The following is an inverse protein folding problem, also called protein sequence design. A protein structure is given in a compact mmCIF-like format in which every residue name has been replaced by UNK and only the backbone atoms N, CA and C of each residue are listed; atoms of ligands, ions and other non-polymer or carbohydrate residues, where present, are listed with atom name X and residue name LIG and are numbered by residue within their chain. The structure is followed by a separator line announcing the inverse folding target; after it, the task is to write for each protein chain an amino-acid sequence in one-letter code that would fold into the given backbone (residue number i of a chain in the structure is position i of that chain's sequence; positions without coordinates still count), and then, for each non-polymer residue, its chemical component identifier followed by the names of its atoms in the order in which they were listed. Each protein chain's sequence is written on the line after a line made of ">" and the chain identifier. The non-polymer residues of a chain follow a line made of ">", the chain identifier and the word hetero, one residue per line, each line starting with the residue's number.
data_IF_092099457663
#
_entry.id   IF_092099457663
#
_cell.length_a   1.000
_cell.length_b   1.000
_cell.length_c   1.000
_cell.angle_alpha   90.00
_cell.angle_beta   90.00
_cell.angle_gamma   90.00
#
_symmetry.space_group_name_H-M   'P 1'
#
loop_
_entity.id
_entity.type
_entity.pdbx_description
1 polymer ?
#
# COMPACT_ATOMS: atom_id res chain seq x y z
N UNK A 1 8.09 3.84 -27.83
CA UNK A 1 7.39 3.09 -27.02
C UNK A 1 8.17 3.26 -25.63
N UNK A 2 7.13 4.65 -25.02
CA UNK A 2 7.00 5.10 -23.88
C UNK A 2 7.66 4.30 -22.77
N UNK A 3 8.89 4.02 -22.37
CA UNK A 3 9.15 3.59 -20.75
C UNK A 3 8.65 4.32 -19.75
N UNK A 4 7.47 3.77 -19.06
CA UNK A 4 6.57 4.28 -17.74
C UNK A 4 7.83 3.86 -16.91
N UNK A 5 8.40 4.65 -16.25
CA UNK A 5 9.42 4.74 -15.23
C UNK A 5 9.26 3.54 -14.40
N UNK A 6 9.25 2.33 -14.50
CA UNK A 6 8.74 1.26 -13.09
C UNK A 6 9.51 1.52 -12.08
N UNK A 7 9.57 2.04 -10.78
CA UNK A 7 9.71 1.87 -9.74
C UNK A 7 10.05 0.48 -9.62
N UNK A 8 11.90 0.47 -9.53
CA UNK A 8 12.64 -0.66 -9.17
C UNK A 8 12.30 -0.82 -8.18
N UNK A 9 12.06 -2.08 -7.54
CA UNK A 9 12.03 -2.45 -5.87
C UNK A 9 13.17 -3.75 -6.11
N UNK A 10 13.63 -3.64 -5.08
CA UNK A 10 14.68 -4.95 -4.14
C UNK A 10 14.72 -6.25 -4.78
N UNK A 11 15.17 -7.03 -5.07
CA UNK A 11 14.64 -8.22 -5.87
C UNK A 11 13.99 -9.56 -5.40
N UNK A 12 14.17 -9.25 -3.82
CA UNK A 12 13.29 -10.09 -3.04
C UNK A 12 11.74 -9.70 -2.50
N UNK A 13 11.99 -8.41 -2.62
CA UNK A 13 10.17 -7.62 -2.92
C UNK A 13 9.66 -8.00 -4.11
N UNK A 14 10.46 -7.68 -5.24
CA UNK A 14 9.96 -8.57 -6.39
C UNK A 14 9.29 -10.25 -6.60
N UNK A 15 10.21 -10.88 -6.01
CA UNK A 15 10.19 -12.15 -5.90
C UNK A 15 8.64 -12.64 -5.04
N UNK A 16 8.55 -11.93 -4.30
CA UNK A 16 7.17 -11.98 -3.04
C UNK A 16 6.56 -11.76 -3.92
N UNK A 17 6.25 -10.30 -4.82
CA UNK A 17 5.13 -9.95 -5.44
C UNK A 17 4.72 -10.56 -6.08
N UNK A 18 5.55 -11.23 -7.25
CA UNK A 18 5.36 -12.39 -8.19
C UNK A 18 4.77 -13.09 -7.78
N UNK A 19 5.44 -14.23 -6.70
CA UNK A 19 4.63 -15.28 -5.69
C UNK A 19 3.10 -14.87 -5.39
N UNK A 20 2.63 -13.93 -4.86
CA UNK A 20 1.31 -13.60 -4.24
C UNK A 20 0.05 -13.30 -5.79
N UNK A 21 1.51 -12.75 -6.68
CA UNK A 21 0.29 -12.14 -7.74
C UNK A 21 -0.10 -13.78 -9.05
N UNK A 22 0.84 -15.07 -8.30
CA UNK A 22 0.61 -16.16 -9.00
C UNK A 22 -0.42 -16.95 -8.43
N UNK A 23 -0.05 -17.36 -6.78
CA UNK A 23 -0.90 -17.79 -5.86
C UNK A 23 -2.03 -17.38 -5.65
N UNK A 24 -2.43 -16.06 -5.84
CA UNK A 24 -3.89 -15.46 -5.34
C UNK A 24 -4.59 -15.01 -6.42
N UNK A 25 -4.05 -15.48 -7.95
CA UNK A 25 -4.63 -15.03 -9.48
C UNK A 25 -5.26 -13.37 -9.65
N UNK A 26 -3.98 -12.81 -8.95
CA UNK A 26 -3.64 -11.44 -8.77
C UNK A 26 -3.15 -10.55 -9.75
N UNK A 27 -3.38 -9.78 -10.77
CA UNK A 27 -2.99 -8.60 -11.78
C UNK A 27 -1.54 -8.16 -11.15
N UNK A 28 -0.59 -7.77 -11.90
CA UNK A 28 0.57 -7.26 -11.61
C UNK A 28 0.32 -5.80 -11.32
N UNK A 29 1.79 -5.53 -10.09
CA UNK A 29 1.20 -4.57 -9.13
C UNK A 29 1.50 -3.51 -10.31
N UNK A 30 0.52 -2.42 -9.47
CA UNK A 30 0.41 -1.16 -10.53
C UNK A 30 1.71 -0.15 -9.63
N UNK A 31 2.16 0.98 -10.58
CA UNK A 31 3.68 1.18 -10.25
C UNK A 31 3.32 2.52 -8.84
N UNK A 32 2.23 3.08 -8.74
CA UNK A 32 1.77 3.80 -7.63
C UNK A 32 2.11 3.07 -6.07
N UNK A 33 1.55 1.75 -5.87
CA UNK A 33 1.78 0.82 -5.05
C UNK A 33 3.18 0.33 -4.76
N UNK A 34 4.16 0.25 -6.43
CA UNK A 34 5.38 -0.19 -6.31
C UNK A 34 6.05 1.08 -5.44
N UNK A 35 5.67 2.31 -5.88
CA UNK A 35 6.44 3.65 -5.16
C UNK A 35 5.86 3.67 -3.67
N UNK A 36 4.84 3.12 -3.23
CA UNK A 36 4.51 2.88 -1.94
C UNK A 36 5.23 2.34 -1.09
N UNK A 37 5.32 0.69 -1.49
CA UNK A 37 6.77 -0.18 -1.32
C UNK A 37 7.83 0.26 -1.03
N UNK A 38 8.43 1.72 -2.55
CA UNK A 38 9.70 1.50 -2.57
C UNK A 38 10.05 2.78 -1.09
N UNK A 39 8.97 3.85 -0.71
CA UNK A 39 8.53 4.79 0.00
C UNK A 39 9.33 4.42 1.73
N UNK A 40 8.84 3.22 1.89
CA UNK A 40 8.44 2.00 3.32
C UNK A 40 9.88 1.82 3.68
N UNK A 41 10.51 1.39 2.36
CA UNK A 41 12.06 0.60 2.45
C UNK A 41 11.89 -1.28 2.46
N UNK A 42 12.45 -1.61 2.36
CA UNK A 42 12.40 -3.26 1.83
C UNK A 42 11.85 -4.17 3.24
N UNK A 43 12.77 -3.68 4.21
CA UNK A 43 12.46 -5.08 5.35
C UNK A 43 10.71 -4.36 5.65
N UNK A 44 10.32 -3.17 5.38
CA UNK A 44 8.98 -3.24 5.64
C UNK A 44 7.98 -3.68 4.82
N UNK A 45 8.57 -3.40 3.60
CA UNK A 45 7.84 -3.85 2.22
C UNK A 45 7.49 -5.56 2.34
N UNK A 46 8.44 -6.36 2.90
CA UNK A 46 8.26 -7.54 3.19
C UNK A 46 7.35 -8.02 3.77
N UNK A 47 7.53 -7.27 5.60
CA UNK A 47 6.69 -7.11 6.64
C UNK A 47 5.01 -7.28 5.70
N UNK A 48 4.79 -6.16 5.24
CA UNK A 48 3.14 -6.01 4.44
C UNK A 48 3.11 -7.07 3.48
N UNK A 49 3.88 -7.24 2.84
CA UNK A 49 3.80 -8.58 1.59
C UNK A 49 3.52 -10.25 2.61
N UNK A 50 4.38 -10.37 3.37
CA UNK A 50 4.22 -11.70 4.13
C UNK A 50 2.75 -11.34 4.59
N UNK A 51 2.14 -10.43 5.52
CA UNK A 51 0.98 -10.76 5.78
C UNK A 51 -0.03 -10.68 4.87
N UNK A 52 0.46 -10.24 4.17
CA UNK A 52 -0.53 -10.07 2.50
C UNK A 52 -0.82 -11.55 1.93
N UNK A 53 0.80 -12.32 2.33
CA UNK A 53 0.33 -13.71 1.70
C UNK A 53 -0.34 -14.82 2.90
N UNK A 54 0.13 -14.71 3.95
CA UNK A 54 -0.64 -15.06 5.45
C UNK A 54 -1.73 -15.16 5.27
N UNK A 55 -2.64 -14.05 4.79
CA UNK A 55 -4.19 -13.53 5.20
C UNK A 55 -4.75 -13.85 4.05
N UNK A 56 -5.78 -14.12 4.31
CA UNK A 56 -7.00 -14.48 3.22
C UNK A 56 -7.19 -14.02 2.21
N UNK A 57 -7.55 -14.56 0.98
CA UNK A 57 -7.11 -13.97 -0.69
C UNK A 57 -7.70 -12.48 -0.67
N UNK A 58 -7.21 -11.99 -1.55
CA UNK A 58 -7.25 -10.30 -1.85
C UNK A 58 -8.43 -10.78 -3.00
N UNK A 59 -9.44 -10.00 -2.05
CA UNK A 59 -11.11 -10.01 -2.60
C UNK A 59 -11.16 -8.68 -3.95
N UNK A 60 -9.89 -7.60 -3.51
CA UNK A 60 -10.46 -6.34 -4.41
C UNK A 60 -9.58 -6.08 -5.38
N UNK A 61 -8.06 -5.52 -5.05
CA UNK A 61 -6.76 -4.86 -5.80
C UNK A 61 -5.48 -5.38 -5.35
N UNK A 62 -4.81 -6.10 -5.39
CA UNK A 62 -3.61 -6.33 -4.53
C UNK A 62 -2.74 -4.96 -4.16
N UNK A 63 -2.74 -4.16 -5.50
CA UNK A 63 -2.23 -2.61 -5.20
C UNK A 63 -2.86 -1.74 -4.53
N UNK A 64 -4.51 -2.08 -4.41
CA UNK A 64 -5.33 -1.02 -3.29
C UNK A 64 -4.93 -1.86 -1.99
N UNK A 65 -4.81 -3.48 -1.99
CA UNK A 65 -4.71 -3.88 -0.68
C UNK A 65 -3.30 -3.14 -0.09
N UNK A 66 -2.40 -3.22 -0.90
CA UNK A 66 -1.12 -3.15 -0.43
C UNK A 66 -0.96 -1.44 0.07
N UNK A 67 -1.58 -0.47 -0.45
CA UNK A 67 -1.95 0.86 0.00
C UNK A 67 -2.15 1.06 1.37
N UNK A 68 -3.49 0.19 1.36
CA UNK A 68 -4.24 0.29 2.70
C UNK A 68 -3.48 -0.58 3.90
N UNK A 69 -2.79 -1.40 3.83
CA UNK A 69 -1.93 -1.62 5.15
C UNK A 69 -1.08 -1.45 5.11
N UNK A 70 -0.17 -0.28 4.53
CA UNK A 70 0.94 0.33 4.50
C UNK A 70 0.27 1.41 5.22
N UNK A 71 -0.62 2.31 4.53
CA UNK A 71 -1.31 3.26 5.37
C UNK A 71 -1.91 3.18 7.03
N UNK A 72 -1.80 1.90 7.00
CA UNK A 72 -2.60 1.33 8.71
C UNK A 72 -1.60 0.79 9.28
N UNK A 73 -0.15 0.32 8.77
CA UNK A 73 1.49 -0.10 9.61
C UNK A 73 2.91 0.61 9.43
N UNK A 74 2.49 1.81 8.21
CA UNK A 74 3.14 2.79 8.22
C UNK A 74 2.98 3.98 7.56
N UNK A 75 2.10 4.58 8.20
CA UNK A 75 1.77 5.71 8.29
C UNK A 75 2.81 6.87 8.63
N UNK A 76 3.84 7.05 8.66
CA UNK A 76 4.99 7.53 8.65
C UNK A 76 5.60 8.31 7.60
N UNK A 77 6.11 6.81 7.04
CA UNK A 77 6.77 6.52 6.06
C UNK A 77 6.45 6.45 4.65
N UNK A 78 4.82 6.24 4.52
CA UNK A 78 3.84 6.23 3.50
C UNK A 78 2.43 7.50 3.73
N UNK A 79 2.84 8.70 4.08
CA UNK A 79 1.93 9.72 3.93
C UNK A 79 2.28 10.58 3.14
N UNK A 80 3.31 10.88 3.05
CA UNK A 80 3.57 12.01 1.52
C UNK A 80 2.96 11.43 0.08
N UNK A 81 3.32 9.97 0.30
CA UNK A 81 3.47 9.42 -1.09
C UNK A 81 1.67 8.30 -1.42
N UNK A 82 0.69 8.25 -0.50
CA UNK A 82 -0.38 7.84 -0.57
C UNK A 82 -1.16 8.67 -1.28
N UNK A 83 -0.65 10.06 -0.18
CA UNK A 83 -1.52 11.83 -0.46
C UNK A 83 -1.15 12.33 -1.71
N UNK A 84 -0.24 11.69 -2.33
CA UNK A 84 0.40 12.68 -3.65
C UNK A 84 -0.92 11.53 -4.58
N UNK A 85 -0.64 10.13 -4.39
CA UNK A 85 -1.49 9.04 -5.33
C UNK A 85 -3.32 9.75 -5.21
N UNK A 86 -3.55 9.79 -4.49
CA UNK A 86 -5.10 10.13 -4.02
C UNK A 86 -5.44 11.54 -4.71
N UNK A 87 -4.49 12.71 -4.31
CA UNK A 87 -4.64 13.93 -5.37
C UNK A 87 -4.58 13.94 -6.81
N UNK A 88 -4.06 12.74 -7.45
CA UNK A 88 -4.00 12.75 -8.56
C UNK A 88 -4.91 12.19 -9.81
N UNK A 89 -5.85 11.50 -8.90
CA UNK A 89 -7.23 11.27 -9.15
C UNK A 89 -8.42 12.24 -9.44
N UNK A 90 -8.22 13.71 -9.00
CA UNK A 90 -8.69 14.38 -9.12
C UNK A 90 -8.66 15.65 -10.32
N UNK A 91 -9.01 16.18 -11.05
CA UNK A 91 -8.75 17.55 -11.47
C UNK A 91 -9.76 18.12 -10.51
N UNK A 92 -8.74 19.65 -10.17
CA UNK A 92 -9.11 20.84 -9.20
C UNK A 92 -8.50 20.84 -8.04
N UNK A 93 -8.12 21.93 -7.34
CA UNK A 93 -8.18 22.84 -6.64
C UNK A 93 -7.39 22.19 -5.37
N UNK A 94 -5.92 23.19 -5.73
CA UNK A 94 -5.00 23.38 -4.36
C UNK A 94 -6.07 24.26 -3.21
N UNK A 95 -6.17 23.79 -2.17
CA UNK A 95 -6.28 24.17 -0.80
C UNK A 95 -6.92 23.28 0.19
N UNK A 96 -5.82 23.86 1.51
CA UNK A 96 -6.25 22.93 2.53
C UNK A 96 -5.54 21.47 2.83
N UNK A 97 -4.48 21.76 3.82
CA UNK A 97 -4.12 20.62 4.29
C UNK A 97 -5.39 20.25 5.20
N UNK A 98 -6.14 18.77 5.31
CA UNK A 98 -7.03 18.71 6.12
C UNK A 98 -6.67 17.31 6.47
N UNK A 99 -5.85 17.26 7.37
CA UNK A 99 -5.83 15.83 8.63
C UNK A 99 -7.51 14.88 9.01
N UNK A 100 -7.69 13.98 8.26
CA UNK A 100 -8.89 12.79 8.22
C UNK A 100 -7.83 12.17 7.59
N UNK A 101 -7.98 10.66 8.10
CA UNK A 101 -8.46 9.68 8.89
C UNK A 101 -7.79 8.98 10.05
N UNK A 102 -8.50 9.03 11.21
CA UNK A 102 -9.01 7.54 11.64
C UNK A 102 -10.24 7.62 12.21
N UNK A 103 -11.64 7.33 12.40
CA UNK A 103 -12.47 6.34 13.47
C UNK A 103 -11.80 5.68 13.85
N UNK A 104 -11.75 6.25 15.05
CA UNK A 104 -11.21 5.03 16.35
C UNK A 104 -12.30 4.34 17.39
N UNK A 105 -12.69 3.45 16.93
CA UNK A 105 -13.26 2.70 17.77
C UNK A 105 -12.76 2.21 18.63
N UNK A 106 -12.60 2.35 19.92
CA UNK A 106 -12.49 2.57 20.93
C UNK A 106 -13.18 1.36 21.83
N UNK A 107 -13.29 -0.05 21.36
CA UNK A 107 -13.74 -0.78 22.12
C UNK A 107 -12.83 -0.78 23.68
N UNK A 108 -14.30 0.22 24.58
CA UNK A 108 -13.88 -0.40 25.86
C UNK A 108 -13.99 -2.13 26.15
N UNK A 109 -12.83 -3.09 26.39
CA UNK A 109 -13.16 -3.63 27.68
C UNK A 109 -13.84 -3.30 28.89
N UNK A 110 -14.79 -3.45 29.17
CA UNK A 110 -14.93 -3.84 31.05
C UNK A 110 -15.00 -5.40 31.00
N UNK A 111 -14.33 -5.61 32.57
CA UNK A 111 -14.05 -6.82 32.98
C UNK A 111 -14.62 -6.18 34.46
N UNK A 112 -15.46 -6.91 34.95
CA UNK A 112 -16.07 -7.58 36.50
C UNK A 112 -17.55 -7.16 36.19
#
# INVERSE_FOLDING_TARGET
>A
MERRQEVTLPEQVEMIIAKICNEQSQPPVKNYARSVLAAIGEKASIDVLMRISSSSPIKTSFSGYISYLVGKYYPNEASSVITAFNFQSSPQSQKSQVTFYFRTTILRRTVV
#
